data_IF_754148578057
#
_entry.id   IF_754148578057
#
_cell.length_a   1.000
_cell.length_b   1.000
_cell.length_c   1.000
_cell.angle_alpha   90.00
_cell.angle_beta   90.00
_cell.angle_gamma   90.00
#
_symmetry.space_group_name_H-M   'P 1'
#
loop_
_entity.id
_entity.type
_entity.pdbx_description
1 polymer ?
#
# COMPACT_ATOMS: atom_id res chain seq x y z
N UNK A 1 4.19 -9.20 4.45
CA UNK A 1 5.81 -9.78 3.42
C UNK A 1 6.15 -11.04 2.96
N UNK A 2 6.02 -11.67 3.87
CA UNK A 2 6.18 -13.53 3.89
C UNK A 2 5.17 -13.89 3.28
N UNK A 3 4.01 -13.67 3.11
CA UNK A 3 2.87 -14.47 2.11
C UNK A 3 2.68 -13.98 1.07
N UNK A 4 3.79 -13.20 0.49
CA UNK A 4 3.81 -13.15 -0.86
C UNK A 4 4.86 -13.98 -1.64
N UNK A 5 5.66 -15.20 -0.88
CA UNK A 5 6.61 -15.83 -1.35
C UNK A 5 7.73 -14.81 -1.97
N UNK A 6 8.13 -13.45 -1.55
CA UNK A 6 9.09 -13.23 -1.86
C UNK A 6 10.27 -13.07 -0.88
N UNK A 7 11.26 -13.01 -1.24
CA UNK A 7 12.64 -13.57 -0.22
C UNK A 7 13.10 -11.91 0.08
N UNK A 8 13.20 -12.33 1.02
CA UNK A 8 13.53 -10.81 1.84
C UNK A 8 15.24 -10.86 2.61
N UNK A 9 15.91 -10.29 1.45
CA UNK A 9 17.22 -9.62 1.47
C UNK A 9 17.19 -8.59 2.86
N UNK A 10 18.47 -8.20 3.53
CA UNK A 10 19.00 -7.28 4.21
C UNK A 10 18.41 -6.05 3.81
N UNK A 11 18.98 -5.88 2.43
CA UNK A 11 18.68 -4.45 1.89
C UNK A 11 17.40 -4.77 1.14
N UNK A 12 16.64 -5.67 0.73
CA UNK A 12 15.09 -5.39 0.94
C UNK A 12 14.36 -5.19 1.96
N UNK A 13 14.58 -5.65 2.61
CA UNK A 13 13.99 -5.23 4.62
C UNK A 13 14.45 -4.31 4.79
N UNK A 14 15.37 -3.27 4.81
CA UNK A 14 15.70 -1.49 5.00
C UNK A 14 14.96 -1.13 3.80
N UNK A 15 14.70 -1.44 2.79
CA UNK A 15 13.69 -0.45 1.92
C UNK A 15 12.40 -0.77 2.57
N UNK A 16 11.71 -2.08 2.70
CA UNK A 16 10.13 -2.19 3.22
C UNK A 16 10.57 -1.18 4.33
N UNK A 17 11.52 -1.35 5.06
CA UNK A 17 11.06 -0.70 6.79
C UNK A 17 10.87 0.78 6.16
N UNK A 18 11.54 1.49 5.26
CA UNK A 18 11.68 2.61 4.64
C UNK A 18 10.41 3.18 4.47
N UNK A 19 9.82 2.29 3.62
CA UNK A 19 8.41 2.09 3.12
C UNK A 19 7.39 2.35 4.00
N UNK A 20 7.47 1.57 5.13
CA UNK A 20 6.22 1.40 6.06
C UNK A 20 6.68 3.10 7.20
N UNK A 21 7.61 2.74 7.43
CA UNK A 21 7.98 4.34 8.49
C UNK A 21 7.78 5.10 7.60
N UNK A 22 7.91 5.80 6.31
CA UNK A 22 7.47 6.98 5.61
C UNK A 22 6.31 6.90 5.37
N UNK A 23 5.44 6.36 5.61
CA UNK A 23 3.57 6.29 5.80
C UNK A 23 2.93 6.98 6.99
N UNK A 24 3.95 6.19 7.82
CA UNK A 24 3.88 6.84 9.62
C UNK A 24 4.49 8.57 9.73
N UNK A 25 5.77 8.59 9.10
CA UNK A 25 6.14 10.25 9.02
C UNK A 25 5.23 11.14 8.22
N UNK A 26 5.14 10.67 7.05
CA UNK A 26 5.10 11.69 5.88
C UNK A 26 3.03 11.90 5.73
N UNK A 27 2.50 11.04 6.42
CA UNK A 27 1.00 10.56 6.38
C UNK A 27 0.42 9.97 5.32
N UNK A 28 -0.63 9.87 5.01
CA UNK A 28 -1.86 9.15 3.76
C UNK A 28 -1.52 9.62 2.77
N UNK A 29 -0.68 10.98 2.51
CA UNK A 29 -0.74 11.65 0.89
C UNK A 29 0.49 11.01 0.56
N UNK A 30 1.69 10.97 1.14
CA UNK A 30 2.74 10.53 1.16
C UNK A 30 2.87 9.39 -0.46
N UNK A 31 3.14 10.08 -1.29
CA UNK A 31 3.20 8.89 -2.62
C UNK A 31 4.21 9.58 -3.33
N UNK A 32 5.64 8.86 -2.82
CA UNK A 32 7.15 8.89 -3.29
C UNK A 32 7.51 8.22 -4.69
N UNK A 33 8.10 8.86 -5.14
CA UNK A 33 8.72 8.14 -6.82
C UNK A 33 10.10 7.47 -6.13
N UNK A 34 10.81 6.72 -6.76
CA UNK A 34 11.74 5.93 -6.58
C UNK A 34 13.05 6.79 -5.79
N UNK A 35 13.43 8.04 -6.48
CA UNK A 35 13.86 9.00 -6.61
C UNK A 35 14.03 9.15 -4.68
N UNK A 36 13.01 9.30 -4.22
CA UNK A 36 12.84 10.11 -2.94
C UNK A 36 13.00 9.10 -2.42
N UNK A 37 12.57 7.38 -2.94
CA UNK A 37 12.59 6.16 -2.07
C UNK A 37 14.22 6.23 -1.50
N UNK A 38 14.94 6.68 -2.58
CA UNK A 38 16.27 6.34 -2.24
C UNK A 38 17.00 7.05 -1.76
N UNK A 39 16.14 8.43 -1.22
CA UNK A 39 17.09 9.38 -1.04
C UNK A 39 16.93 9.06 1.05
N UNK A 40 15.73 8.51 0.82
CA UNK A 40 15.28 7.77 2.31
C UNK A 40 16.06 6.90 3.18
N UNK A 41 16.36 6.20 1.74
CA UNK A 41 16.99 4.40 1.70
C UNK A 41 18.83 5.08 2.55
N UNK A 42 19.09 6.01 1.15
CA UNK A 42 20.56 6.39 1.54
C UNK A 42 20.91 7.03 2.69
N UNK A 43 19.59 7.61 3.65
CA UNK A 43 19.78 8.13 5.08
C UNK A 43 20.39 7.25 5.94
N UNK A 44 19.56 5.96 5.91
CA UNK A 44 19.64 4.54 6.53
C UNK A 44 21.15 4.04 6.39
N UNK A 45 21.09 3.36 5.54
CA UNK A 45 21.96 2.71 4.60
C UNK A 45 22.42 3.15 3.60
N UNK A 46 23.83 3.70 3.54
CA UNK A 46 24.34 4.55 2.15
C UNK A 46 24.81 3.21 1.03
N UNK A 47 25.58 2.23 1.59
CA UNK A 47 25.96 1.34 0.85
C UNK A 47 24.69 0.61 0.06
N UNK A 48 23.29 0.87 -0.24
CA UNK A 48 22.55 0.64 -0.86
C UNK A 48 22.27 1.17 -2.53
N UNK A 49 22.69 0.75 -3.37
CA UNK A 49 22.63 1.68 -4.50
C UNK A 49 21.63 1.85 -4.76
N UNK A 50 20.93 2.94 -5.67
CA UNK A 50 19.90 3.56 -6.71
C UNK A 50 19.58 2.18 -7.07
N UNK A 51 20.38 1.35 -7.89
CA UNK A 51 19.54 0.36 -8.72
C UNK A 51 19.06 -0.51 -8.10
N UNK A 52 19.57 -0.69 -6.66
CA UNK A 52 19.08 -2.15 -5.99
C UNK A 52 17.81 -1.51 -5.52
N UNK A 53 17.01 -0.29 -4.88
CA UNK A 53 16.59 0.33 -4.89
C UNK A 53 15.24 0.24 -6.14
N UNK A 54 15.40 0.85 -7.00
CA UNK A 54 15.00 0.34 -8.03
C UNK A 54 14.13 -1.15 -8.63
N UNK A 55 15.31 -1.99 -8.20
CA UNK A 55 14.65 -3.38 -8.66
C UNK A 55 13.75 -4.07 -7.15
N UNK A 56 14.21 -3.28 -6.57
CA UNK A 56 13.40 -3.98 -5.15
C UNK A 56 11.87 -3.25 -5.06
N UNK A 57 11.78 -2.00 -5.58
CA UNK A 57 10.66 -1.55 -6.13
C UNK A 57 9.71 -1.79 -6.78
N UNK A 58 10.12 -2.63 -7.80
CA UNK A 58 9.71 -3.10 -9.12
C UNK A 58 9.40 -4.76 -8.92
N UNK A 59 10.05 -5.14 -7.87
CA UNK A 59 9.47 -6.59 -7.53
C UNK A 59 8.68 -6.35 -6.11
N UNK A 60 8.70 -5.52 -5.37
CA UNK A 60 7.60 -5.06 -4.46
C UNK A 60 5.67 -4.86 -5.07
N UNK A 61 6.33 -4.24 -6.34
CA UNK A 61 4.97 -3.73 -7.22
C UNK A 61 4.43 -5.00 -7.86
N UNK A 62 5.19 -5.97 -8.03
CA UNK A 62 4.73 -7.25 -9.02
C UNK A 62 4.32 -8.33 -8.12
N UNK A 63 4.86 -8.12 -6.52
CA UNK A 63 4.36 -8.96 -5.58
C UNK A 63 3.24 -8.41 -5.11
N UNK A 64 2.42 -7.24 -5.62
CA UNK A 64 1.65 -6.95 -4.73
C UNK A 64 1.44 -6.49 -3.64
N UNK A 65 2.77 -5.93 -3.07
CA UNK A 65 2.87 -4.88 -1.94
C UNK A 65 2.58 -3.35 -2.00
N UNK A 66 3.63 -2.95 -3.38
CA UNK A 66 3.38 -1.85 -3.91
C UNK A 66 2.11 -1.38 -4.60
N UNK A 67 1.33 -0.19 -4.31
CA UNK A 67 0.37 0.51 -5.98
C UNK A 67 1.06 1.45 -6.06
N UNK A 68 1.09 1.29 -7.77
CA UNK A 68 1.77 2.30 -8.86
C UNK A 68 0.62 2.95 -9.23
N UNK A 69 1.01 4.36 -9.26
CA UNK A 69 0.25 5.43 -9.89
C UNK A 69 1.28 6.22 -10.75
N UNK A 70 0.84 5.88 -11.53
CA UNK A 70 1.11 7.07 -12.26
C UNK A 70 0.51 8.05 -12.95
N UNK A 71 1.37 9.73 -13.11
CA UNK A 71 0.40 10.67 -13.12
C UNK A 71 0.95 11.36 -14.25
N UNK A 72 0.01 12.10 -15.60
CA UNK A 72 0.18 12.56 -16.40
C UNK A 72 1.39 13.52 -16.53
N UNK A 73 2.81 13.48 -17.34
CA UNK A 73 3.69 14.02 -17.17
C UNK A 73 4.83 13.97 -16.18
N UNK A 74 4.62 12.91 -15.27
CA UNK A 74 5.30 13.17 -14.23
C UNK A 74 5.89 11.51 -14.15
N UNK A 75 6.89 11.18 -12.76
CA UNK A 75 7.29 10.43 -12.48
C UNK A 75 6.63 9.25 -12.04
N UNK A 76 6.76 7.61 -11.65
CA UNK A 76 5.22 7.15 -10.88
C UNK A 76 5.94 7.12 -9.58
N UNK A 77 4.80 7.10 -8.85
CA UNK A 77 4.54 7.19 -7.63
C UNK A 77 4.17 5.83 -6.67
N UNK A 78 4.23 5.97 -5.86
CA UNK A 78 4.36 4.59 -4.53
C UNK A 78 3.63 5.00 -3.90
N UNK A 79 2.65 3.71 -3.13
CA UNK A 79 2.09 3.53 -1.69
C UNK A 79 1.80 2.38 -1.14
N UNK A 80 1.65 2.29 0.00
CA UNK A 80 1.78 0.64 0.29
C UNK A 80 0.06 0.14 -0.03
N UNK A 81 0.33 -1.03 -0.41
CA UNK A 81 -1.01 -1.54 -1.34
C UNK A 81 -1.94 -2.15 0.02
N UNK A 82 -2.15 -1.38 0.81
CA UNK A 82 -2.99 -1.69 2.10
C UNK A 82 -4.26 -2.10 1.78
N UNK A 83 -4.68 -3.36 2.55
CA UNK A 83 -5.78 -4.32 2.34
C UNK A 83 -7.05 -3.70 3.22
N UNK A 84 -7.16 -2.37 3.32
CA UNK A 84 -7.62 -1.71 3.94
C UNK A 84 -9.04 -1.24 3.47
N UNK A 85 -9.97 -0.68 4.19
CA UNK A 85 -11.42 -0.47 3.88
C UNK A 85 -11.56 0.51 4.32
N UNK A 86 -12.79 1.85 3.90
CA UNK A 86 -12.73 3.35 4.56
C UNK A 86 -14.34 3.14 4.63
N UNK A 87 -14.66 3.73 6.20
CA UNK A 87 -15.98 4.29 6.73
C UNK A 87 -15.90 5.28 7.17
N UNK A 88 -16.66 6.39 6.17
CA UNK A 88 -16.89 7.68 5.85
C UNK A 88 -17.97 8.32 6.54
N UNK A 89 -17.40 9.17 7.97
CA UNK A 89 -18.85 9.80 7.71
C UNK A 89 -19.29 11.25 7.13
N UNK A 90 -20.15 10.98 6.58
CA UNK A 90 -20.91 12.46 5.36
C UNK A 90 -21.29 13.33 5.94
N UNK A 91 -21.30 13.41 7.08
CA UNK A 91 -21.25 14.46 7.98
C UNK A 91 -20.24 15.48 8.13
N UNK A 92 -19.19 14.98 9.00
CA UNK A 92 -18.12 15.51 9.20
C UNK A 92 -16.80 14.86 8.50
N UNK A 93 -16.41 14.56 7.53
CA UNK A 93 -15.64 13.96 6.64
C UNK A 93 -14.61 12.99 7.18
N UNK A 94 -15.01 12.70 8.52
CA UNK A 94 -13.88 11.66 9.08
C UNK A 94 -13.83 10.56 8.66
N UNK A 95 -12.49 9.88 8.05
CA UNK A 95 -12.69 8.71 7.87
C UNK A 95 -11.65 7.28 8.96
N UNK A 96 -12.78 6.48 9.25
CA UNK A 96 -12.10 5.31 9.65
C UNK A 96 -11.74 4.25 8.51
N UNK A 97 -10.46 3.73 9.01
CA UNK A 97 -9.89 2.86 8.35
C UNK A 97 -9.99 1.32 9.06
N UNK A 98 -10.57 0.38 8.03
CA UNK A 98 -10.66 -1.03 9.11
C UNK A 98 -10.17 -2.12 8.02
N UNK A 99 -9.65 -3.04 8.67
CA UNK A 99 -9.76 -4.37 8.06
C UNK A 99 -10.78 -5.83 8.05
N UNK A 100 -11.25 -6.18 7.34
CA UNK A 100 -12.24 -7.05 7.88
C UNK A 100 -12.20 -8.60 6.83
N UNK A 101 -11.25 -9.46 7.34
CA UNK A 101 -11.41 -10.95 6.82
C UNK A 101 -12.06 -11.69 5.95
N UNK A 102 -13.23 -11.72 6.86
CA UNK A 102 -14.92 -12.09 6.09
C UNK A 102 -14.66 -11.56 5.07
N UNK A 103 -14.87 -10.04 4.63
CA UNK A 103 -15.44 -9.07 3.53
C UNK A 103 -14.39 -9.48 2.40
N UNK A 104 -12.83 -9.41 3.25
CA UNK A 104 -12.16 -9.76 1.87
C UNK A 104 -12.14 -11.02 1.21
N UNK A 105 -12.12 -12.34 2.25
CA UNK A 105 -12.78 -13.72 1.69
C UNK A 105 -13.84 -13.91 0.84
N UNK A 106 -15.26 -13.08 1.26
CA UNK A 106 -16.19 -13.17 0.29
C UNK A 106 -16.03 -12.32 -1.09
N UNK A 107 -15.26 -11.21 -1.06
CA UNK A 107 -14.85 -10.71 -2.29
C UNK A 107 -14.39 -11.39 -3.37
N UNK A 108 -13.47 -12.31 -2.59
CA UNK A 108 -12.64 -13.49 -3.34
C UNK A 108 -13.74 -14.68 -4.14
N UNK A 109 -14.36 -15.00 -3.05
CA UNK A 109 -15.77 -16.07 -3.18
C UNK A 109 -16.42 -15.50 -4.59
N UNK A 110 -16.71 -14.32 -4.28
CA UNK A 110 -17.56 -13.49 -5.51
C UNK A 110 -17.15 -13.96 -6.61
N UNK A 111 -15.41 -13.37 -6.68
CA UNK A 111 -14.78 -13.39 -7.72
C UNK A 111 -14.89 -14.54 -8.87
N UNK A 112 -14.51 -15.75 -7.71
CA UNK A 112 -13.90 -17.06 -8.24
C UNK A 112 -15.77 -17.98 -8.36
N UNK A 113 -16.79 -17.72 -8.09
CA UNK A 113 -18.37 -17.70 -8.48
C UNK A 113 -18.13 -17.58 -9.82
N UNK A 114 -18.07 -16.32 -10.10
CA UNK A 114 -18.12 -15.96 -11.35
C UNK A 114 -16.68 -16.33 -12.65
N UNK A 115 -16.56 -17.22 -12.41
CA UNK A 115 -14.34 -17.11 -13.00
C UNK A 115 -13.47 -16.58 -13.32
N UNK A 116 -13.34 -15.49 -11.93
CA UNK A 116 -12.36 -14.60 -11.79
C UNK A 116 -11.51 -14.80 -10.84
N UNK A 117 -10.50 -14.32 -11.01
CA UNK A 117 -9.65 -14.48 -10.07
C UNK A 117 -9.19 -12.77 -9.70
N UNK A 118 -9.76 -12.65 -8.11
CA UNK A 118 -10.03 -11.06 -7.91
C UNK A 118 -8.23 -10.54 -7.35
N UNK A 119 -8.12 -9.63 -8.28
CA UNK A 119 -6.63 -8.76 -8.61
C UNK A 119 -7.24 -7.60 -7.29
N UNK A 120 -7.75 -7.06 -7.09
CA UNK A 120 -7.99 -5.59 -6.21
C UNK A 120 -9.66 -5.47 -6.07
N UNK A 121 -10.00 -4.53 -5.26
CA UNK A 121 -11.29 -4.14 -4.59
C UNK A 121 -11.10 -2.70 -4.46
N UNK A 122 -12.16 -2.03 -4.36
CA UNK A 122 -12.67 -0.91 -3.16
C UNK A 122 -14.09 -0.88 -2.36
N UNK A 123 -13.67 -0.80 -1.42
CA UNK A 123 -14.83 -0.91 -0.51
C UNK A 123 -14.78 0.52 0.29
N UNK A 124 -16.19 1.21 0.59
CA UNK A 124 -16.22 2.44 1.03
C UNK A 124 -17.71 2.42 1.78
N UNK A 125 -17.62 2.37 2.86
CA UNK A 125 -18.78 2.77 3.74
C UNK A 125 -19.26 4.12 3.87
N UNK A 126 -20.64 4.50 3.94
CA UNK A 126 -20.77 5.79 3.82
C UNK A 126 -22.15 5.85 5.22
N UNK A 127 -21.87 6.70 6.21
CA UNK A 127 -22.31 6.73 7.35
C UNK A 127 -22.71 7.93 8.26
N UNK A 128 -23.92 7.48 9.30
CA UNK A 128 -23.65 8.61 9.98
C UNK A 128 -23.54 8.37 11.67
N UNK A 129 -22.41 9.09 12.64
CA UNK A 129 -22.46 8.60 14.01
C UNK A 129 -24.03 8.02 14.38
N UNK A 130 -23.99 7.18 14.65
CA UNK A 130 -24.98 6.84 15.81
C UNK A 130 -25.38 7.81 17.03
N UNK A 131 -26.77 8.07 17.75
CA UNK A 131 -26.79 9.17 18.93
C UNK A 131 -25.84 8.60 19.79
N UNK A 132 -25.47 9.37 20.46
CA UNK A 132 -24.90 9.02 22.00
C UNK A 132 -25.85 8.52 22.49
N UNK A 133 -25.38 6.68 23.12
CA UNK A 133 -26.34 6.41 24.39
C UNK A 133 -25.89 6.97 25.49
#
# INVERSE_FOLDING_TARGET
FQKTGLKLTDQRRTIARVILESKQEYGESDHPDVDELYNRVMKIDPKISIATVYRTVKLFEEAGILAKHEFKGGKARYELNDDHNHLIDIKTGEIIEFVDEEINLLQKKIAEKHGYTLIDHKLELYGIKKKSQ
#
